data_IF_134344275575
#
_entry.id   IF_134344275575
#
_cell.length_a   1.000
_cell.length_b   1.000
_cell.length_c   1.000
_cell.angle_alpha   90.00
_cell.angle_beta   90.00
_cell.angle_gamma   90.00
#
_symmetry.space_group_name_H-M   'P 1'
#
loop_
_entity.id
_entity.type
_entity.pdbx_description
1 polymer ?
#
# COMPACT_ATOMS: atom_id res chain seq x y z
N UNK A 1 -38.99 7.29 8.36
CA UNK A 1 -39.12 6.05 8.81
C UNK A 1 -39.10 6.49 10.50
N UNK A 2 -39.99 6.50 11.29
CA UNK A 2 -39.34 6.47 12.63
C UNK A 2 -38.76 4.94 13.40
N UNK A 3 -37.22 5.54 13.66
CA UNK A 3 -36.68 4.34 14.18
C UNK A 3 -37.05 4.06 15.82
N UNK A 4 -37.12 2.61 16.17
CA UNK A 4 -37.10 2.46 17.58
C UNK A 4 -36.00 2.77 18.50
N UNK A 5 -35.18 3.08 18.11
CA UNK A 5 -33.55 3.91 18.64
C UNK A 5 -33.21 5.06 18.14
N UNK A 6 -32.36 5.72 19.02
CA UNK A 6 -31.60 7.30 18.67
C UNK A 6 -30.65 6.45 17.74
N UNK A 7 -30.89 7.45 16.45
CA UNK A 7 -29.76 7.16 15.46
C UNK A 7 -27.94 7.71 16.04
N UNK A 8 -28.56 8.84 16.90
CA UNK A 8 -27.04 9.39 17.70
C UNK A 8 -26.54 8.60 18.40
N UNK A 9 -26.92 8.09 19.56
CA UNK A 9 -26.72 6.73 20.22
C UNK A 9 -26.38 6.04 19.52
N UNK A 10 -26.84 5.17 18.46
CA UNK A 10 -26.19 4.09 18.14
C UNK A 10 -24.98 4.44 17.43
N UNK A 11 -24.91 5.60 16.57
CA UNK A 11 -24.03 5.93 15.94
C UNK A 11 -22.61 6.09 17.02
N UNK A 12 -22.52 6.75 18.17
CA UNK A 12 -21.54 6.22 19.42
C UNK A 12 -21.32 4.92 19.47
N UNK A 13 -22.29 4.14 19.87
CA UNK A 13 -22.09 2.51 19.90
C UNK A 13 -21.61 1.81 19.17
N UNK A 14 -21.73 2.44 17.55
CA UNK A 14 -20.97 1.94 16.70
C UNK A 14 -19.36 2.21 16.82
N UNK A 15 -19.07 3.25 17.07
CA UNK A 15 -17.77 3.85 17.10
C UNK A 15 -16.64 3.00 18.49
N UNK A 16 -17.19 2.73 19.95
CA UNK A 16 -16.84 1.78 20.58
C UNK A 16 -16.80 0.64 20.38
N UNK A 17 -17.63 0.39 19.66
CA UNK A 17 -17.98 -1.46 19.00
C UNK A 17 -16.69 -1.59 18.19
N UNK A 18 -16.08 -0.65 17.41
CA UNK A 18 -15.15 -0.83 16.60
C UNK A 18 -13.78 -0.63 16.79
N UNK A 19 -13.84 0.62 17.95
CA UNK A 19 -12.54 0.20 19.22
C UNK A 19 -12.37 -0.95 19.43
N UNK A 20 -13.60 -1.95 20.30
CA UNK A 20 -13.85 -2.54 20.85
C UNK A 20 -12.40 -4.38 19.71
N UNK A 21 -13.21 -4.18 18.80
CA UNK A 21 -12.48 -4.87 17.70
C UNK A 21 -11.70 -4.69 16.95
N UNK A 22 -10.75 -3.38 17.72
CA UNK A 22 -9.25 -3.48 17.24
C UNK A 22 -9.09 -2.35 16.28
N UNK A 23 -10.04 -1.49 15.71
CA UNK A 23 -10.15 -0.11 14.80
C UNK A 23 -9.65 0.96 15.39
N UNK A 24 -8.52 1.64 14.91
CA UNK A 24 -7.99 2.90 16.17
C UNK A 24 -8.80 3.95 15.57
N UNK A 25 -9.94 4.10 14.87
CA UNK A 25 -10.67 5.42 14.98
C UNK A 25 -11.62 4.71 13.62
N UNK A 26 -13.02 5.12 13.80
CA UNK A 26 -14.32 4.92 12.99
C UNK A 26 -14.91 5.83 12.79
N UNK A 27 -15.68 6.13 11.74
CA UNK A 27 -16.05 7.72 11.26
C UNK A 27 -17.54 7.08 10.01
N UNK A 28 -18.15 7.73 10.44
CA UNK A 28 -19.29 7.75 9.27
C UNK A 28 -19.60 9.20 8.58
N UNK A 29 -20.07 8.42 7.06
CA UNK A 29 -19.94 9.59 6.29
C UNK A 29 -21.52 9.17 5.18
N UNK A 30 -21.71 9.88 4.38
CA UNK A 30 -22.80 9.60 2.91
C UNK A 30 -22.08 9.33 2.08
N UNK A 31 -23.26 8.74 1.29
CA UNK A 31 -22.40 8.06 -0.04
C UNK A 31 -21.82 9.00 -1.55
N UNK A 32 -22.22 10.29 -1.11
CA UNK A 32 -21.61 11.47 -2.33
C UNK A 32 -20.54 11.43 -2.34
N UNK A 33 -20.01 11.01 -3.42
CA UNK A 33 -18.41 11.13 -4.42
C UNK A 33 -18.64 11.91 -5.59
N UNK A 34 -19.72 12.66 -6.30
CA UNK A 34 -19.91 13.39 -7.28
C UNK A 34 -18.80 13.74 -7.69
N UNK A 35 -17.75 14.38 -6.22
CA UNK A 35 -16.89 15.59 -6.76
C UNK A 35 -15.32 14.58 -7.28
N UNK A 36 -15.34 13.52 -6.65
CA UNK A 36 -14.09 12.30 -6.99
C UNK A 36 -14.14 11.74 -9.10
N UNK A 37 -16.25 12.25 -9.50
CA UNK A 37 -15.93 11.57 -10.48
C UNK A 37 -14.90 11.98 -11.87
N UNK A 38 -15.36 13.74 -12.32
CA UNK A 38 -14.44 14.19 -12.62
C UNK A 38 -12.91 13.43 -12.84
N UNK A 39 -12.19 13.78 -11.57
CA UNK A 39 -10.65 13.20 -11.21
C UNK A 39 -10.52 11.66 -11.31
N UNK A 40 -11.69 10.91 -11.59
CA UNK A 40 -11.02 9.42 -11.76
C UNK A 40 -10.90 9.24 -13.47
N UNK A 41 -12.21 10.11 -13.80
CA UNK A 41 -12.26 9.87 -15.07
C UNK A 41 -11.39 10.66 -16.19
N UNK A 42 -10.39 11.88 -15.55
CA UNK A 42 -9.29 12.49 -16.13
C UNK A 42 -8.14 11.38 -15.72
N UNK A 43 -8.03 10.73 -14.74
CA UNK A 43 -7.11 9.80 -14.46
C UNK A 43 -6.98 8.91 -15.21
N UNK A 44 -8.67 7.86 -15.87
CA UNK A 44 -8.73 7.03 -16.78
C UNK A 44 -8.12 7.36 -18.09
N UNK A 45 -8.76 8.58 -18.48
CA UNK A 45 -8.31 9.15 -19.66
C UNK A 45 -6.82 9.37 -20.19
N UNK A 46 -5.96 9.84 -18.96
CA UNK A 46 -4.61 9.52 -19.54
C UNK A 46 -4.13 8.76 -18.69
N UNK A 47 -4.78 7.51 -19.17
CA UNK A 47 -4.38 5.92 -18.60
C UNK A 47 -3.38 5.82 -17.81
N UNK A 48 -3.63 6.26 -16.42
CA UNK A 48 -2.56 6.38 -15.62
C UNK A 48 -3.02 4.95 -15.02
N UNK A 49 -4.17 4.15 -15.33
CA UNK A 49 -4.02 2.78 -14.61
C UNK A 49 -3.49 1.22 -14.92
N UNK A 50 -2.60 2.37 -16.12
CA UNK A 50 -1.55 1.03 -17.10
C UNK A 50 -2.89 -0.05 -17.12
N UNK A 51 -2.03 -1.82 -16.61
CA UNK A 51 -2.80 -2.86 -16.94
C UNK A 51 -3.61 -3.39 -16.13
N UNK A 52 -3.90 -2.27 -15.19
CA UNK A 52 -5.22 -2.49 -14.06
C UNK A 52 -6.40 -1.98 -15.18
N UNK A 53 -6.86 -3.17 -16.03
CA UNK A 53 -8.12 -3.01 -16.97
C UNK A 53 -9.29 -2.87 -15.98
N UNK A 54 -9.31 -3.62 -14.33
CA UNK A 54 -10.64 -3.41 -13.94
C UNK A 54 -10.70 -1.85 -13.56
N UNK A 55 -9.85 -1.08 -13.35
CA UNK A 55 -9.99 0.03 -13.18
C UNK A 55 -11.11 0.91 -13.90
N UNK A 56 -10.93 0.39 -15.47
CA UNK A 56 -11.48 1.39 -16.28
C UNK A 56 -12.65 0.23 -16.58
N UNK A 57 -13.01 -1.06 -16.46
CA UNK A 57 -13.98 -1.64 -16.55
C UNK A 57 -15.15 -1.87 -16.03
N UNK A 58 -14.71 -1.07 -14.64
CA UNK A 58 -15.51 -0.89 -13.63
C UNK A 58 -16.48 0.54 -13.46
N UNK A 59 -16.15 1.59 -14.89
CA UNK A 59 -16.49 2.62 -14.94
C UNK A 59 -16.49 3.62 -13.92
N UNK A 60 -17.66 3.94 -13.04
CA UNK A 60 -17.85 4.92 -12.30
C UNK A 60 -18.96 4.00 -10.76
N UNK A 61 -18.56 2.70 -11.17
CA UNK A 61 -19.06 1.79 -9.98
C UNK A 61 -18.21 2.06 -8.38
N UNK A 62 -16.72 2.81 -8.33
CA UNK A 62 -15.81 3.27 -7.50
C UNK A 62 -16.43 4.33 -6.53
N UNK A 63 -16.62 5.31 -7.40
CA UNK A 63 -17.52 6.01 -6.99
C UNK A 63 -18.90 6.59 -6.17
N UNK A 64 -19.26 5.33 -6.75
CA UNK A 64 -21.11 4.98 -6.46
C UNK A 64 -21.37 3.93 -5.43
N UNK A 65 -21.06 3.55 -4.31
CA UNK A 65 -21.61 3.19 -3.18
C UNK A 65 -23.03 2.43 -3.14
N UNK A 66 -23.92 3.00 -3.81
CA UNK A 66 -25.60 2.68 -3.85
C UNK A 66 -25.47 2.12 -5.12
N UNK A 67 -24.40 1.89 -5.98
CA UNK A 67 -24.52 0.41 -7.37
C UNK A 67 -23.62 -0.85 -6.48
N UNK A 68 -22.89 -0.87 -5.76
CA UNK A 68 -22.31 -1.83 -5.00
C UNK A 68 -23.26 -2.81 -3.95
N UNK A 69 -24.00 -1.82 -3.06
CA UNK A 69 -25.18 -2.32 -2.37
C UNK A 69 -26.31 -1.27 -2.28
N UNK A 70 -27.60 -1.81 -3.09
CA UNK A 70 -28.69 -1.23 -3.56
C UNK A 70 -29.16 -1.11 -1.87
N UNK A 71 -29.30 0.41 -1.82
CA UNK A 71 -30.18 0.97 -0.61
C UNK A 71 -29.45 1.50 0.59
N UNK A 72 -28.17 1.66 0.11
CA UNK A 72 -27.01 2.43 0.96
C UNK A 72 -26.92 3.47 0.68
N UNK A 73 -27.08 4.26 2.73
CA UNK A 73 -27.30 5.38 2.99
C UNK A 73 -26.47 5.87 3.54
N UNK A 74 -25.35 5.37 4.38
CA UNK A 74 -24.26 5.71 4.94
C UNK A 74 -22.94 4.90 4.51
N UNK A 75 -21.84 5.27 4.99
CA UNK A 75 -20.61 4.53 4.82
C UNK A 75 -19.84 4.66 6.28
N UNK A 76 -19.88 3.78 6.96
CA UNK A 76 -18.76 3.15 8.03
C UNK A 76 -16.98 3.02 7.66
N UNK A 77 -16.43 3.85 8.09
CA UNK A 77 -15.17 4.15 7.76
C UNK A 77 -14.05 3.87 8.81
N UNK A 78 -13.37 2.44 8.48
CA UNK A 78 -12.74 2.52 9.58
C UNK A 78 -11.28 2.38 9.44
N UNK A 79 -10.38 2.84 10.47
CA UNK A 79 -8.52 2.46 9.96
C UNK A 79 -8.04 1.71 10.89
N UNK A 80 -6.77 0.56 10.55
CA UNK A 80 -6.14 -0.33 11.78
C UNK A 80 -4.98 -0.14 11.34
N UNK A 81 -4.06 0.31 12.62
CA UNK A 81 -2.62 0.96 12.29
C UNK A 81 -1.64 -0.85 11.92
N UNK A 82 -0.97 -0.37 11.06
CA UNK A 82 0.18 -1.81 10.78
C UNK A 82 1.60 -1.42 11.11
N UNK A 83 1.71 -0.37 11.27
CA UNK A 83 3.34 0.02 11.51
C UNK A 83 3.66 -1.18 13.03
N UNK A 84 4.93 -1.71 12.05
CA UNK A 84 5.86 -2.89 13.04
C UNK A 84 6.72 -2.04 13.96
N UNK A 85 6.36 -2.58 15.45
CA UNK A 85 7.62 -1.89 16.44
C UNK A 85 9.37 -1.82 15.36
N UNK A 86 9.43 -3.07 14.96
CA UNK A 86 10.84 -3.32 13.63
C UNK A 86 10.63 -3.33 12.92
N UNK A 87 9.87 -2.08 12.29
CA UNK A 87 10.13 -1.94 10.62
C UNK A 87 11.40 -2.13 9.69
N UNK A 88 12.40 -1.28 10.35
CA UNK A 88 13.74 -1.76 9.60
C UNK A 88 14.04 -1.16 8.72
N UNK A 89 12.99 0.19 8.70
CA UNK A 89 13.42 0.79 6.95
C UNK A 89 14.88 1.28 6.58
N UNK A 90 15.10 1.77 7.56
CA UNK A 90 16.52 2.74 7.43
C UNK A 90 17.49 1.50 6.55
N UNK A 91 17.55 0.86 7.45
CA UNK A 91 19.23 -0.28 7.42
C UNK A 91 18.66 -1.50 6.32
N UNK A 92 17.05 -1.66 5.99
CA UNK A 92 16.93 -2.66 4.54
C UNK A 92 17.36 -1.63 3.76
N UNK A 93 16.96 -0.19 3.95
CA UNK A 93 17.28 0.73 2.36
C UNK A 93 18.87 1.39 2.46
N UNK A 94 19.22 1.48 3.07
CA UNK A 94 20.62 1.21 3.23
C UNK A 94 21.85 0.09 2.76
N UNK A 95 21.16 -0.98 2.76
CA UNK A 95 22.38 -1.94 2.36
C UNK A 95 21.36 -2.33 1.18
N UNK A 96 22.24 -2.52 -0.13
CA UNK A 96 21.87 -2.52 -1.53
C UNK A 96 21.52 -4.12 -1.41
N UNK A 97 22.60 -5.16 -0.69
CA UNK A 97 22.48 -6.22 -0.58
C UNK A 97 21.25 -7.18 -0.07
N UNK A 98 19.76 -5.98 0.91
CA UNK A 98 18.80 -6.55 1.10
C UNK A 98 17.42 -6.03 0.53
N UNK A 99 16.49 -7.47 0.10
CA UNK A 99 15.75 -7.01 -0.22
C UNK A 99 14.06 -6.03 0.39
N UNK A 100 13.89 -4.74 0.01
CA UNK A 100 12.98 -4.06 0.54
C UNK A 100 11.58 -4.48 0.06
N UNK A 101 11.29 -4.96 1.41
CA UNK A 101 9.52 -5.20 0.62
C UNK A 101 8.48 -4.21 1.96
N UNK A 102 7.55 -3.58 1.21
CA UNK A 102 6.75 -2.75 1.69
C UNK A 102 6.11 -3.21 2.91
N UNK A 103 5.99 -2.41 4.14
CA UNK A 103 5.55 -2.49 5.14
C UNK A 103 4.28 -3.66 5.71
N UNK A 104 3.42 -3.18 4.86
CA UNK A 104 2.13 -3.25 4.77
C UNK A 104 1.91 -5.37 4.46
N UNK A 105 2.70 -5.51 3.46
CA UNK A 105 2.76 -6.88 2.62
C UNK A 105 4.25 -7.88 4.25
N UNK A 106 4.70 -7.32 5.30
CA UNK A 106 5.16 -8.06 5.81
C UNK A 106 4.80 -9.62 6.65
N UNK A 107 3.52 -9.34 7.02
CA UNK A 107 2.45 -10.08 7.72
C UNK A 107 1.65 -11.11 7.16
N UNK A 108 0.35 -11.39 7.98
CA UNK A 108 -0.42 -11.97 6.92
C UNK A 108 -1.66 -10.65 6.38
N UNK A 109 -1.83 -11.64 5.43
CA UNK A 109 -2.70 -10.32 4.51
C UNK A 109 -4.33 -9.58 5.33
N UNK A 110 -4.02 -8.50 5.22
CA UNK A 110 -4.54 -7.52 5.95
C UNK A 110 -6.38 -7.69 5.33
N UNK A 111 -6.49 -8.28 4.42
CA UNK A 111 -7.87 -8.16 3.70
C UNK A 111 -8.83 -8.97 4.41
N UNK A 112 -8.38 -9.76 4.52
CA UNK A 112 -8.99 -11.15 5.72
C UNK A 112 -9.51 -10.66 7.22
N UNK A 113 -8.42 -10.24 7.84
CA UNK A 113 -8.45 -9.15 9.07
C UNK A 113 -9.59 -8.27 8.94
N UNK A 114 -9.66 -7.70 8.21
CA UNK A 114 -10.02 -6.29 8.41
C UNK A 114 -11.47 -6.74 7.59
N UNK A 115 -12.19 -7.56 6.74
CA UNK A 115 -13.23 -7.82 6.18
C UNK A 115 -13.77 -8.31 7.49
N UNK A 116 -13.31 -9.63 8.16
CA UNK A 116 -13.97 -10.09 9.30
C UNK A 116 -14.50 -9.17 10.40
N UNK A 117 -13.45 -8.29 10.79
CA UNK A 117 -13.56 -7.04 11.82
C UNK A 117 -14.66 -6.39 11.18
N UNK A 118 -15.10 -5.98 10.19
CA UNK A 118 -16.23 -5.26 9.88
C UNK A 118 -17.37 -5.84 9.55
N UNK A 119 -17.20 -7.01 9.46
CA UNK A 119 -18.22 -8.04 9.25
C UNK A 119 -19.20 -7.92 10.96
N UNK A 120 -18.16 -8.20 12.16
CA UNK A 120 -18.84 -8.32 13.09
C UNK A 120 -19.04 -7.48 13.55
N UNK A 121 -18.53 -5.82 13.02
CA UNK A 121 -19.24 -4.75 13.47
C UNK A 121 -20.63 -4.44 13.13
N UNK A 122 -20.82 -5.11 11.66
CA UNK A 122 -22.27 -4.76 10.65
C UNK A 122 -23.44 -6.17 11.79
N UNK A 123 -22.88 -7.45 12.31
CA UNK A 123 -23.34 -8.23 12.96
C UNK A 123 -23.88 -7.65 14.09
N UNK A 124 -22.93 -6.54 14.98
CA UNK A 124 -23.60 -6.06 16.03
C UNK A 124 -24.55 -5.28 15.71
N UNK A 125 -24.13 -4.39 14.88
CA UNK A 125 -24.91 -3.23 14.43
C UNK A 125 -26.41 -4.26 14.11
N UNK A 126 -26.33 -5.04 13.64
CA UNK A 126 -27.66 -5.43 13.13
C UNK A 126 -28.76 -6.26 14.38
N UNK A 127 -27.72 -6.96 15.25
CA UNK A 127 -28.17 -7.56 16.32
C UNK A 127 -28.81 -6.43 17.43
N UNK A 128 -28.58 -4.90 17.26
CA UNK A 128 -29.01 -4.03 17.94
C UNK A 128 -30.36 -3.20 17.16
N UNK A 129 -30.34 -3.27 15.79
CA UNK A 129 -31.03 -2.64 15.23
C UNK A 129 -32.57 -3.74 14.93
N UNK A 130 -32.11 -4.78 14.58
CA UNK A 130 -33.07 -5.64 13.91
C UNK A 130 -32.09 -5.93 12.64
N UNK A 131 -33.24 -5.69 11.58
CA UNK A 131 -33.15 -5.55 10.12
C UNK A 131 -31.78 -4.40 9.91
N UNK A 132 -31.37 -4.69 8.99
CA UNK A 132 -29.85 -4.57 8.83
C UNK A 132 -29.60 -4.79 7.43
N UNK A 133 -29.32 -3.80 6.00
CA UNK A 133 -28.71 -4.39 5.00
C UNK A 133 -27.22 -3.73 4.77
N UNK A 134 -26.30 -4.54 5.11
CA UNK A 134 -24.84 -4.38 5.25
C UNK A 134 -23.94 -5.34 4.33
N UNK A 135 -23.18 -4.26 3.76
CA UNK A 135 -21.79 -5.22 3.09
C UNK A 135 -20.66 -4.32 3.47
N UNK A 136 -18.66 -5.34 3.93
CA UNK A 136 -17.99 -4.86 4.08
C UNK A 136 -17.25 -4.75 2.75
N UNK A 137 -16.41 -3.81 2.68
CA UNK A 137 -15.17 -3.83 1.58
C UNK A 137 -13.99 -3.21 2.32
N UNK A 138 -12.74 -3.94 1.51
CA UNK A 138 -11.54 -3.72 2.05
C UNK A 138 -11.07 -4.02 0.35
N UNK A 139 -10.25 -3.07 -0.26
CA UNK A 139 -9.23 -2.60 -1.34
C UNK A 139 -9.45 -3.64 -2.75
N UNK A 140 -10.15 -5.06 -2.72
CA UNK A 140 -10.42 -6.04 -3.34
C UNK A 140 -11.08 -5.60 -4.12
N UNK A 141 -12.57 -4.64 -3.73
CA UNK A 141 -13.64 -4.13 -4.10
C UNK A 141 -13.69 -2.72 -5.08
N UNK A 142 -14.43 -2.40 -6.71
CA UNK A 142 -14.41 -1.02 -6.90
C UNK A 142 -15.00 0.00 -6.08
N UNK A 143 -14.50 0.79 -4.71
CA UNK A 143 -14.65 1.27 -4.37
C UNK A 143 -13.90 2.39 -3.55
N UNK A 144 -14.29 3.47 -3.34
CA UNK A 144 -13.01 4.56 -3.41
C UNK A 144 -13.30 5.03 -2.00
N UNK A 145 -12.34 3.83 -1.27
CA UNK A 145 -11.95 4.04 0.24
C UNK A 145 -11.46 5.62 0.86
N UNK A 146 -10.45 5.86 0.39
CA UNK A 146 -9.54 6.86 0.49
C UNK A 146 -10.50 8.13 0.84
N UNK A 147 -11.86 8.48 -0.26
CA UNK A 147 -12.19 9.64 -0.37
C UNK A 147 -13.50 9.51 0.46
N UNK A 148 -13.82 8.30 0.74
CA UNK A 148 -14.74 8.06 1.63
C UNK A 148 -14.45 7.96 3.02
N UNK A 149 -12.99 8.10 3.69
CA UNK A 149 -12.41 7.58 4.83
C UNK A 149 -12.18 9.37 5.54
N UNK A 150 -11.84 10.28 3.76
CA UNK A 150 -11.74 11.63 4.28
C UNK A 150 -13.17 11.95 4.66
N UNK A 151 -13.93 12.07 4.00
CA UNK A 151 -15.41 12.65 4.57
C UNK A 151 -16.15 12.11 5.41
N UNK A 152 -15.69 10.85 6.27
CA UNK A 152 -15.75 10.06 7.52
C UNK A 152 -14.64 10.75 8.72
N UNK A 153 -13.70 11.46 8.32
CA UNK A 153 -13.13 12.67 9.51
C UNK A 153 -11.91 11.93 10.03
N UNK A 154 -11.71 10.21 9.12
CA UNK A 154 -10.52 9.94 9.42
C UNK A 154 -9.48 10.66 8.91
N UNK A 155 -9.45 11.49 7.95
CA UNK A 155 -8.17 12.46 7.94
C UNK A 155 -8.14 13.43 6.15
N UNK A 156 -7.46 13.53 5.71
CA UNK A 156 -7.27 14.09 4.42
C UNK A 156 -6.67 13.76 3.22
N UNK A 157 -6.84 13.99 2.36
CA UNK A 157 -6.14 13.47 0.97
C UNK A 157 -4.76 14.05 1.25
N UNK A 158 -3.11 13.37 1.19
CA UNK A 158 -2.36 14.09 1.14
C UNK A 158 -1.58 14.10 -0.58
N UNK A 159 -0.88 14.84 -0.71
CA UNK A 159 -0.22 15.06 -1.76
C UNK A 159 0.11 13.53 -2.82
N UNK A 160 1.04 12.66 -2.13
CA UNK A 160 1.04 11.32 -2.44
C UNK A 160 -0.24 10.35 -2.42
N UNK A 161 -1.51 11.15 -2.74
CA UNK A 161 -2.70 10.35 -2.48
C UNK A 161 -3.35 9.18 -1.91
N UNK A 162 -2.63 9.12 -0.62
CA UNK A 162 -2.55 8.74 0.17
C UNK A 162 -3.65 9.23 1.70
N UNK A 163 -4.54 8.30 2.04
CA UNK A 163 -5.00 9.41 3.30
C UNK A 163 -3.95 9.74 4.64
N UNK A 164 -3.85 10.60 5.46
CA UNK A 164 -3.11 11.49 6.19
C UNK A 164 -4.05 11.36 7.31
N UNK A 165 -3.77 11.44 8.50
CA UNK A 165 -4.40 11.24 9.83
C UNK A 165 -3.63 12.42 10.28
N UNK A 166 -3.77 13.04 11.51
CA UNK A 166 -2.90 14.11 12.59
C UNK A 166 -1.96 13.42 13.37
N UNK A 167 -2.69 12.45 13.99
CA UNK A 167 -2.48 11.64 15.01
C UNK A 167 -1.31 10.15 14.95
N UNK A 168 -1.92 9.52 13.37
CA UNK A 168 -1.40 8.43 12.90
C UNK A 168 -0.52 8.60 11.78
N UNK A 169 -0.71 9.82 11.02
CA UNK A 169 0.06 9.50 9.87
C UNK A 169 -0.79 9.17 8.79
N UNK A 170 0.18 7.96 7.74
CA UNK A 170 -0.49 6.91 6.77
C UNK A 170 -0.35 5.79 7.31
N UNK A 171 -0.16 5.42 8.28
CA UNK A 171 0.89 4.15 7.86
C UNK A 171 -1.08 3.12 9.19
N UNK A 172 -1.37 3.19 8.28
CA UNK A 172 -2.95 2.43 8.32
C UNK A 172 -3.75 1.80 7.56
N UNK A 173 -4.28 0.62 7.24
CA UNK A 173 -5.28 0.02 6.06
C UNK A 173 -6.67 0.66 6.82
N UNK A 174 -7.59 1.03 5.52
CA UNK A 174 -9.03 1.40 5.26
C UNK A 174 -10.01 0.19 5.34
N UNK A 175 -11.10 0.76 5.92
CA UNK A 175 -12.02 -0.76 5.77
C UNK A 175 -13.51 0.15 5.05
N UNK A 176 -14.42 -0.39 4.36
CA UNK A 176 -15.37 0.95 4.91
C UNK A 176 -17.10 -0.52 4.68
N UNK A 177 -17.85 -0.29 5.75
CA UNK A 177 -19.36 -0.95 5.93
C UNK A 177 -20.12 0.16 5.19
N UNK A 178 -21.05 -0.63 4.05
CA UNK A 178 -21.95 0.17 3.37
C UNK A 178 -22.91 -0.57 4.52
N UNK A 179 -24.12 0.21 4.81
CA UNK A 179 -25.13 0.26 5.13
C UNK A 179 -26.00 1.13 5.09
N UNK A 180 -27.40 0.07 5.20
CA UNK A 180 -28.78 1.46 4.73
C UNK A 180 -29.58 2.15 5.95
N UNK A 181 -28.56 2.30 7.40
CA UNK A 181 -29.30 3.77 8.26
C UNK A 181 -28.58 4.86 7.97
N UNK A 182 -29.43 5.73 8.27
CA UNK A 182 -29.50 7.08 7.74
C UNK A 182 -28.38 7.74 8.94
N UNK A 183 -27.58 7.09 9.73
CA UNK A 183 -26.81 7.93 10.46
C UNK A 183 -26.32 9.04 10.62
N UNK A 184 -26.21 9.93 11.63
CA UNK A 184 -25.62 11.06 11.64
C UNK A 184 -24.68 11.11 11.25
N UNK A 185 -23.58 11.73 10.69
CA UNK A 185 -22.34 12.07 9.40
C UNK A 185 -21.02 12.76 10.62
N UNK A 186 -19.80 12.14 10.34
CA UNK A 186 -19.04 12.95 10.42
C UNK A 186 -18.56 13.76 9.83
N UNK A 187 -17.75 15.06 10.43
CA UNK A 187 -16.99 15.78 9.86
C UNK A 187 -15.44 15.82 8.79
N UNK A 188 -15.35 15.45 7.91
CA UNK A 188 -13.92 15.77 7.21
C UNK A 188 -12.86 16.86 7.90
N UNK A 189 -11.94 16.18 7.63
CA UNK A 189 -10.80 17.22 8.14
C UNK A 189 -10.25 18.14 7.35
N UNK A 190 -9.45 19.32 8.00
CA UNK A 190 -9.07 20.12 6.38
C UNK A 190 -7.83 19.77 6.00
N UNK A 191 -7.37 19.92 4.88
CA UNK A 191 -6.03 19.71 4.41
C UNK A 191 -5.32 20.40 4.52
N UNK A 192 -3.96 19.34 5.52
CA UNK A 192 -2.69 20.04 6.25
C UNK A 192 -1.47 19.65 5.44
N UNK A 193 -1.31 19.74 4.21
CA UNK A 193 -0.19 19.43 3.71
C UNK A 193 0.76 20.77 3.09
N UNK A 194 -0.20 21.92 2.62
CA UNK A 194 0.43 23.45 3.17
C UNK A 194 1.04 23.27 1.22
N UNK A 195 2.24 23.86 1.52
CA UNK A 195 3.68 24.52 0.70
C UNK A 195 4.56 22.76 0.39
N UNK A 196 4.58 22.13 1.37
CA UNK A 196 4.72 20.82 1.67
C UNK A 196 4.87 20.09 -0.44
N UNK A 197 6.38 19.76 -0.19
CA UNK A 197 6.66 18.67 -1.55
C UNK A 197 7.13 17.80 -1.45
N UNK A 198 7.27 16.91 -0.33
CA UNK A 198 8.41 15.99 0.35
C UNK A 198 8.34 14.64 -0.70
N UNK A 199 7.01 14.60 -0.67
CA UNK A 199 6.69 12.88 -1.04
C UNK A 199 6.52 12.75 -2.39
N UNK A 200 6.65 14.38 -3.67
CA UNK A 200 6.46 14.46 -5.28
C UNK A 200 7.88 14.42 -5.22
N UNK A 201 9.19 15.28 -4.77
CA UNK A 201 10.31 15.29 -4.82
C UNK A 201 11.62 14.07 -4.56
N UNK A 202 10.98 13.32 -3.96
CA UNK A 202 11.62 11.96 -3.07
C UNK A 202 11.07 10.58 -4.05
N UNK A 203 10.28 10.70 -4.47
CA UNK A 203 9.77 10.10 -5.38
C UNK A 203 10.58 9.22 -6.45
N UNK A 204 11.27 8.22 -6.44
CA UNK A 204 12.44 7.73 -7.30
C UNK A 204 11.87 8.04 -8.78
N UNK A 205 10.94 7.52 -9.36
CA UNK A 205 10.72 7.49 -10.78
C UNK A 205 9.51 8.83 -10.89
N UNK A 206 9.13 9.71 -10.21
CA UNK A 206 8.55 10.96 -10.30
C UNK A 206 6.62 10.39 -10.95
N UNK A 207 6.71 9.47 -10.05
CA UNK A 207 5.30 9.00 -10.16
C UNK A 207 4.09 9.86 -9.73
N UNK A 208 4.36 10.78 -8.57
CA UNK A 208 3.38 11.79 -8.41
C UNK A 208 3.69 13.00 -9.11
N UNK A 209 3.09 12.68 -10.31
CA UNK A 209 3.38 14.00 -11.12
C UNK A 209 2.73 15.34 -11.30
N UNK A 210 1.79 15.54 -10.13
CA UNK A 210 1.08 16.79 -9.70
C UNK A 210 0.39 16.21 -8.04
N UNK A 211 0.75 17.35 -7.52
CA UNK A 211 -0.50 17.47 -6.19
C UNK A 211 -1.82 16.16 -6.12
N UNK A 212 -1.71 15.31 -5.50
CA UNK A 212 -2.91 14.29 -5.69
C UNK A 212 -2.90 13.18 -6.67
N UNK A 213 -2.53 13.54 -8.04
CA UNK A 213 -2.83 12.60 -9.13
C UNK A 213 -0.89 11.37 -8.98
N UNK A 214 -1.03 10.45 -9.28
CA UNK A 214 -0.26 9.63 -9.39
C UNK A 214 -0.57 8.58 -10.88
N UNK A 215 0.13 8.91 -11.11
CA UNK A 215 0.63 7.84 -12.53
C UNK A 215 1.39 6.86 -12.51
N UNK A 216 0.49 5.44 -12.31
CA UNK A 216 0.88 4.19 -11.77
C UNK A 216 1.82 3.31 -12.57
N UNK A 217 1.50 3.91 -13.82
CA UNK A 217 2.63 3.20 -14.37
C UNK A 217 4.32 3.37 -14.32
N UNK A 218 4.48 4.62 -13.41
CA UNK A 218 5.62 5.08 -12.72
C UNK A 218 6.12 4.73 -11.59
N UNK A 219 4.55 4.00 -10.91
CA UNK A 219 4.93 3.82 -9.18
C UNK A 219 5.25 2.56 -9.17
N UNK A 220 6.65 2.22 -8.31
CA UNK A 220 7.38 1.42 -7.69
C UNK A 220 6.59 0.76 -7.37
N UNK A 221 5.38 0.53 -6.37
CA UNK A 221 4.52 -0.45 -6.27
C UNK A 221 3.92 -0.67 -6.99
N UNK A 222 3.48 -0.13 -8.54
CA UNK A 222 2.30 -0.64 -9.19
C UNK A 222 3.54 -1.82 -9.88
N UNK A 223 4.63 -1.16 -10.05
CA UNK A 223 5.63 -1.75 -11.38
C UNK A 223 6.04 -3.15 -10.71
N UNK A 224 6.23 -3.22 -8.77
CA UNK A 224 6.70 -4.59 -8.62
C UNK A 224 4.61 -5.31 -8.28
N UNK A 225 3.99 -4.70 -8.12
CA UNK A 225 3.19 -6.01 -7.79
C UNK A 225 1.90 -5.85 -8.78
N UNK A 226 1.56 -4.92 -9.96
CA UNK A 226 0.40 -4.88 -10.54
C UNK A 226 0.85 -5.30 -11.59
N UNK A 227 2.57 -4.44 -12.61
CA UNK A 227 2.42 -4.93 -13.37
C UNK A 227 3.08 -6.22 -14.01
N UNK A 228 2.70 -7.33 -15.17
CA UNK A 228 2.34 -8.73 -15.37
C UNK A 228 3.75 -8.73 -16.18
N UNK A 229 3.94 -7.91 -17.17
CA UNK A 229 5.41 -7.92 -18.28
C UNK A 229 6.14 -7.48 -17.70
N UNK A 230 6.96 -6.91 -18.64
CA UNK A 230 8.43 -6.63 -18.28
C UNK A 230 8.31 -5.04 -18.01
N UNK A 231 9.36 -4.85 -16.41
CA UNK A 231 9.74 -3.57 -16.13
C UNK A 231 10.36 -3.07 -16.68
N UNK A 232 9.56 -1.50 -17.29
CA UNK A 232 10.67 -0.48 -18.36
C UNK A 232 12.17 -0.38 -18.23
N UNK A 233 12.58 -0.68 -19.01
CA UNK A 233 14.82 -0.40 -18.97
C UNK A 233 14.72 0.99 -17.72
N UNK A 234 14.34 2.15 -17.90
CA UNK A 234 14.52 3.36 -17.42
C UNK A 234 14.24 3.65 -16.06
N UNK A 235 13.12 2.72 -15.44
CA UNK A 235 12.67 2.53 -13.73
C UNK A 235 13.34 1.93 -13.42
N UNK A 236 14.32 0.29 -14.28
CA UNK A 236 14.79 -0.21 -12.79
C UNK A 236 15.85 -0.05 -12.63
N UNK A 237 17.21 0.94 -12.51
CA UNK A 237 17.75 1.58 -12.22
C UNK A 237 17.80 2.58 -10.90
N UNK A 238 15.93 2.82 -10.97
CA UNK A 238 15.11 4.04 -9.82
C UNK A 238 14.95 3.07 -9.05
N UNK A 239 14.27 1.72 -8.85
CA UNK A 239 13.75 0.99 -7.89
C UNK A 239 14.51 0.66 -6.81
N UNK A 240 16.39 0.91 -7.13
CA UNK A 240 17.38 0.30 -6.50
C UNK A 240 16.65 -1.03 -5.71
N UNK A 241 16.71 -1.39 -4.28
CA UNK A 241 16.94 -2.76 -3.70
C UNK A 241 15.01 -2.92 -3.58
N UNK A 242 14.30 -2.18 -3.76
CA UNK A 242 12.67 -2.29 -3.54
C UNK A 242 12.57 -3.55 -4.53
N UNK A 243 11.82 -4.97 -3.84
CA UNK A 243 11.13 -6.03 -4.48
C UNK A 243 9.77 -6.10 -4.33
N UNK A 244 9.36 -5.43 -3.59
CA UNK A 244 7.92 -5.23 -3.38
C UNK A 244 7.14 -4.27 -2.98
N UNK A 245 6.64 -3.78 -3.61
CA UNK A 245 5.90 -2.00 -3.17
C UNK A 245 6.82 -1.14 -2.96
N UNK A 246 6.21 -0.23 -2.54
CA UNK A 246 7.23 1.09 -2.31
C UNK A 246 6.92 1.97 -1.13
N UNK A 247 7.24 2.58 0.08
CA UNK A 247 7.22 3.22 0.68
C UNK A 247 8.15 4.87 1.22
N UNK A 248 8.07 4.96 -0.01
CA UNK A 248 9.01 6.29 0.17
C UNK A 248 8.30 7.15 0.25
N UNK A 249 7.37 7.72 -0.36
CA UNK A 249 6.22 9.01 -0.21
C UNK A 249 5.75 8.63 1.04
N UNK A 250 5.35 8.05 1.68
CA UNK A 250 5.38 8.06 3.15
C UNK A 250 6.27 7.81 4.16
N UNK A 251 7.56 7.31 3.77
CA UNK A 251 8.50 7.88 4.82
C UNK A 251 8.77 9.26 4.70
N UNK A 252 8.90 9.96 3.73
CA UNK A 252 9.45 10.92 3.48
C UNK A 252 8.50 12.10 3.83
N UNK A 253 7.21 11.91 4.56
CA UNK A 253 5.80 12.25 4.30
C UNK A 253 6.35 13.07 6.48
N UNK A 254 6.61 14.43 6.65
CA UNK A 254 6.50 14.46 8.07
C UNK A 254 5.32 14.40 8.67
N UNK A 255 4.12 14.12 7.90
CA UNK A 255 3.00 13.67 9.27
C UNK A 255 3.27 12.14 9.84
N UNK A 256 4.07 11.47 8.99
CA UNK A 256 4.45 9.60 9.95
C UNK A 256 5.45 10.17 10.95
N UNK A 257 5.88 10.84 11.37
CA UNK A 257 6.27 11.36 12.54
C UNK A 257 5.35 10.51 13.84
N UNK A 258 4.24 11.41 13.27
CA UNK A 258 3.11 10.81 14.82
C UNK A 258 2.61 9.23 14.60
N UNK A 259 2.83 8.79 13.67
CA UNK A 259 2.72 7.47 13.13
C UNK A 259 2.28 6.52 14.60
N UNK A 260 1.79 5.48 15.00
CA UNK A 260 1.51 4.63 15.93
C UNK A 260 1.87 3.43 15.68
N UNK A 261 2.61 2.80 16.40
CA UNK A 261 2.57 1.16 16.21
C UNK A 261 1.11 0.52 16.35
N UNK A 262 1.58 -0.84 15.48
CA UNK A 262 0.27 -1.76 15.67
C UNK A 262 0.42 -2.06 16.41
N UNK A 263 -0.72 -2.82 17.64
CA UNK A 263 -0.57 -4.01 18.38
C UNK A 263 -1.10 -5.25 17.62
N UNK A 264 -1.30 -5.08 16.55
CA UNK A 264 -2.06 -6.35 15.82
C UNK A 264 -1.01 -7.73 15.39
N UNK A 265 -0.80 -8.70 16.10
CA UNK A 265 0.10 -9.69 15.73
C UNK A 265 0.05 -10.06 14.44
N UNK A 266 -1.32 -10.11 13.42
CA UNK A 266 -1.36 -10.78 12.76
C UNK A 266 -0.47 -9.71 11.05
N UNK A 267 0.02 -8.42 11.67
CA UNK A 267 0.97 -7.66 10.90
C UNK A 267 2.34 -7.82 11.41
N UNK A 268 2.83 -8.22 12.54
CA UNK A 268 3.95 -8.78 12.55
C UNK A 268 4.97 -9.10 11.31
N UNK A 269 6.14 -8.78 11.15
CA UNK A 269 6.79 -9.19 10.15
C UNK A 269 7.44 -10.57 10.27
N UNK A 270 6.96 -11.20 9.35
CA UNK A 270 7.59 -13.04 8.85
C UNK A 270 8.94 -12.93 8.96
N UNK A 271 9.71 -13.42 9.49
CA UNK A 271 11.20 -13.70 9.83
C UNK A 271 11.81 -14.13 8.46
N UNK A 272 11.12 -14.51 7.64
CA UNK A 272 12.21 -14.82 6.07
C UNK A 272 11.77 -13.44 5.15
N UNK A 273 11.18 -12.48 5.63
CA UNK A 273 10.75 -10.92 5.29
C UNK A 273 11.34 -10.28 5.96
N UNK A 274 12.03 -9.75 7.10
CA UNK A 274 12.64 -9.10 7.74
C UNK A 274 14.10 -9.06 7.68
N UNK A 275 14.29 -8.11 6.73
CA UNK A 275 15.33 -7.71 5.92
C UNK A 275 16.14 -9.09 5.35
N UNK A 276 15.54 -9.40 4.54
CA UNK A 276 16.14 -10.47 3.90
C UNK A 276 17.33 -10.27 3.16
N UNK A 277 18.48 -11.35 2.62
CA UNK A 277 19.20 -11.11 2.11
C UNK A 277 18.76 -11.45 0.68
N UNK A 278 18.68 -10.64 -0.57
CA UNK A 278 18.75 -10.62 -2.12
C UNK A 278 18.89 -11.75 -3.00
N UNK A 279 19.97 -12.36 -2.90
CA UNK A 279 20.44 -13.92 -2.92
C UNK A 279 19.96 -15.02 -2.26
N UNK A 280 19.76 -14.56 -1.12
CA UNK A 280 18.33 -15.59 -0.47
C UNK A 280 17.29 -16.02 -0.78
N UNK A 281 16.58 -14.96 -1.21
CA UNK A 281 15.05 -14.60 -1.68
C UNK A 281 15.49 -15.32 -2.92
N UNK A 282 16.56 -15.23 -3.61
CA UNK A 282 16.49 -15.60 -5.19
C UNK A 282 16.13 -16.70 -5.45
N UNK A 283 17.30 -17.41 -4.82
CA UNK A 283 17.36 -18.35 -4.38
C UNK A 283 15.91 -19.75 -4.30
N UNK A 284 14.95 -19.12 -3.93
CA UNK A 284 13.65 -19.50 -3.05
C UNK A 284 13.56 -20.53 -4.34
N UNK A 285 12.85 -21.83 -4.06
CA UNK A 285 11.83 -22.66 -5.18
C UNK A 285 10.59 -21.94 -5.43
N UNK A 286 9.62 -22.23 -6.28
CA UNK A 286 8.52 -21.75 -5.82
C UNK A 286 7.63 -22.31 -4.92
N UNK A 287 8.05 -23.71 -4.76
CA UNK A 287 7.21 -24.38 -3.64
C UNK A 287 8.03 -23.30 -2.16
N UNK A 288 9.09 -23.18 -2.07
CA UNK A 288 9.40 -21.98 -0.91
C UNK A 288 8.78 -21.27 -0.81
N UNK A 289 8.52 -20.70 -1.81
CA UNK A 289 7.94 -18.98 -2.43
C UNK A 289 6.50 -19.37 -1.98
N UNK A 290 5.46 -20.43 -2.19
CA UNK A 290 4.47 -20.48 -2.11
C UNK A 290 3.90 -20.74 -0.58
N UNK A 291 5.17 -21.37 0.38
CA UNK A 291 4.45 -22.07 1.46
C UNK A 291 5.05 -20.47 2.40
N UNK A 292 5.99 -19.75 2.56
CA UNK A 292 6.74 -18.87 3.08
C UNK A 292 5.64 -17.78 2.70
N UNK A 293 5.36 -17.64 1.73
CA UNK A 293 4.19 -16.54 1.34
C UNK A 293 2.88 -16.69 1.32
N UNK A 294 2.34 -17.89 2.05
CA UNK A 294 0.69 -18.08 2.80
C UNK A 294 0.04 -17.52 3.09
N UNK A 295 -0.67 -17.08 2.82
CA UNK A 295 -1.71 -15.92 3.77
C UNK A 295 -1.16 -14.36 3.73
N UNK A 296 -0.10 -14.33 3.05
CA UNK A 296 0.60 -12.96 2.81
C UNK A 296 -0.12 -12.22 1.37
N UNK A 297 -0.15 -10.85 1.39
CA UNK A 297 -0.74 -10.25 0.00
C UNK A 297 0.46 -10.55 -0.73
N UNK A 298 1.54 -11.13 -0.95
CA UNK A 298 2.95 -11.33 -1.52
C UNK A 298 2.72 -12.51 -2.74
N UNK A 299 1.31 -13.34 -2.09
CA UNK A 299 1.50 -14.61 -2.72
C UNK A 299 0.40 -14.57 -4.23
N UNK A 300 -0.02 -13.27 -3.66
CA UNK A 300 -0.74 -12.90 -5.42
C UNK A 300 0.15 -12.83 -6.66
N UNK A 301 1.58 -12.25 -6.50
CA UNK A 301 2.50 -11.83 -7.72
C UNK A 301 3.20 -13.38 -8.73
N UNK A 302 3.28 -14.24 -7.89
CA UNK A 302 3.42 -15.28 -7.93
C UNK A 302 4.71 -15.56 -8.13
N UNK A 303 5.75 -16.86 -8.52
CA UNK A 303 7.09 -16.92 -8.16
C UNK A 303 8.19 -15.95 -9.17
N UNK A 304 7.45 -15.98 -10.18
CA UNK A 304 7.99 -15.63 -11.78
C UNK A 304 8.15 -13.75 -11.43
N UNK A 305 7.06 -13.78 -11.05
CA UNK A 305 7.29 -11.59 -10.67
C UNK A 305 8.16 -11.27 -9.79
N UNK A 306 8.29 -12.62 -8.69
CA UNK A 306 9.38 -12.12 -7.42
C UNK A 306 10.20 -12.32 -8.14
N UNK A 307 10.65 -13.42 -8.79
CA UNK A 307 12.12 -13.32 -9.00
C UNK A 307 12.61 -11.79 -10.19
N UNK A 308 11.74 -11.77 -11.17
CA UNK A 308 11.81 -10.53 -12.21
C UNK A 308 11.89 -9.30 -11.02
N UNK A 309 11.46 -8.91 -10.34
CA UNK A 309 11.60 -7.68 -9.56
C UNK A 309 12.83 -8.12 -8.54
N UNK A 310 13.04 -9.23 -7.98
CA UNK A 310 14.40 -9.41 -7.16
C UNK A 310 15.93 -9.25 -8.46
N UNK A 311 15.51 -9.79 -9.55
CA UNK A 311 16.88 -9.56 -10.43
C UNK A 311 17.11 -8.12 -10.80
N UNK A 312 15.90 -6.98 -10.67
CA UNK A 312 16.25 -6.03 -11.32
C UNK A 312 17.12 -5.68 -9.81
N UNK A 313 16.34 -5.73 -8.61
CA UNK A 313 17.63 -5.41 -7.25
C UNK A 313 18.39 -5.63 -7.24
N UNK A 314 19.36 -6.92 -8.36
CA UNK A 314 20.55 -7.70 -7.81
C UNK A 314 21.40 -6.64 -8.75
N UNK A 315 20.90 -6.34 -10.08
CA UNK A 315 21.33 -5.52 -11.27
C UNK A 315 21.78 -4.30 -10.24
N UNK A 316 20.97 -3.53 -9.47
CA UNK A 316 21.43 -2.26 -8.73
C UNK A 316 22.91 -2.45 -7.61
N UNK A 317 22.21 -3.43 -7.16
CA UNK A 317 23.59 -4.47 -6.01
C UNK A 317 24.92 -3.83 -6.59
N UNK A 318 25.98 -3.62 -5.43
CA UNK A 318 27.61 -3.50 -6.03
C UNK A 318 27.61 -5.15 -6.40
N UNK A 319 28.84 -4.81 -7.12
CA UNK A 319 29.07 -6.06 -7.95
C UNK A 319 29.93 -6.79 -6.97
N UNK A 320 28.92 -8.30 -7.45
CA UNK A 320 29.61 -9.87 -6.80
C UNK A 320 29.82 -11.20 -7.98
N UNK A 321 30.63 -11.65 -7.88
CA UNK A 321 30.32 -12.99 -8.49
C UNK A 321 29.62 -14.04 -8.43
N UNK A 322 29.29 -13.87 -7.17
CA UNK A 322 28.02 -14.61 -6.54
C UNK A 322 26.85 -14.37 -7.27
N UNK A 323 26.29 -13.17 -7.11
CA UNK A 323 25.50 -12.45 -7.91
C UNK A 323 25.14 -13.01 -9.74
N UNK A 324 26.12 -12.64 -10.32
CA UNK A 324 26.55 -13.00 -11.66
C UNK A 324 25.93 -14.49 -11.74
N UNK A 325 26.68 -15.39 -11.34
CA UNK A 325 26.47 -16.41 -11.18
C UNK A 325 25.09 -17.18 -10.81
N UNK A 326 24.31 -16.61 -9.80
CA UNK A 326 23.20 -17.07 -9.21
C UNK A 326 22.13 -16.66 -10.13
N UNK A 327 22.12 -15.37 -10.91
CA UNK A 327 21.16 -14.87 -12.01
C UNK A 327 21.55 -15.54 -13.13
N UNK A 328 22.88 -16.22 -13.97
CA UNK A 328 23.00 -17.25 -14.79
C UNK A 328 22.17 -18.39 -14.63
N UNK A 329 22.35 -18.89 -13.19
CA UNK A 329 21.27 -20.74 -13.11
C UNK A 329 19.80 -20.64 -13.04
N UNK A 330 19.84 -19.49 -13.53
CA UNK A 330 18.10 -19.13 -13.58
C UNK A 330 17.50 -18.54 -15.67
N UNK A 331 18.53 -18.68 -16.36
CA UNK A 331 18.51 -18.33 -17.37
C UNK A 331 17.52 -19.66 -18.40
N UNK A 332 16.67 -19.66 -19.16
CA UNK A 332 16.01 -20.47 -19.99
C UNK A 332 14.69 -20.83 -19.03
N UNK A 333 14.12 -20.02 -17.72
CA UNK A 333 13.08 -20.50 -17.23
C UNK A 333 12.25 -19.97 -17.89
N UNK A 334 11.77 -18.76 -17.79
CA UNK A 334 10.96 -18.10 -18.54
C UNK A 334 11.57 -16.55 -19.63
N UNK A 335 10.86 -16.42 -21.29
CA UNK A 335 11.60 -14.99 -21.70
C UNK A 335 11.77 -13.89 -20.62
N UNK A 336 10.38 -13.69 -20.17
CA UNK A 336 10.56 -12.62 -19.03
C UNK A 336 11.11 -11.91 -17.92
N UNK A 337 11.56 -13.19 -17.60
CA UNK A 337 12.88 -13.58 -16.33
C UNK A 337 14.19 -13.38 -17.06
N UNK A 338 13.96 -14.29 -18.49
CA UNK A 338 15.58 -14.05 -18.71
C UNK A 338 15.97 -12.44 -19.44
N UNK A 339 14.89 -11.74 -19.82
CA UNK A 339 15.13 -10.30 -20.03
C UNK A 339 15.52 -9.81 -18.69
N UNK A 340 15.19 -9.93 -17.85
CA UNK A 340 15.62 -9.00 -16.65
C UNK A 340 16.93 -9.16 -15.97
N UNK A 341 17.24 -10.72 -15.92
CA UNK A 341 18.58 -11.59 -15.81
C UNK A 341 19.67 -10.67 -16.83
N UNK A 342 19.47 -10.55 -18.01
CA UNK A 342 20.28 -10.10 -18.70
C UNK A 342 20.69 -8.84 -18.56
N UNK A 343 19.60 -7.99 -18.23
CA UNK A 343 19.84 -6.41 -18.00
C UNK A 343 20.68 -6.37 -16.58
N UNK A 344 20.39 -7.35 -15.26
CA UNK A 344 21.21 -7.81 -14.10
C UNK A 344 22.60 -7.66 -14.37
N UNK A 345 22.55 -8.84 -15.44
CA UNK A 345 24.21 -9.33 -15.47
C UNK A 345 24.73 -8.40 -15.91
N UNK A 346 24.25 -7.84 -17.01
CA UNK A 346 25.31 -6.11 -17.77
C UNK A 346 25.22 -5.38 -16.71
N UNK A 347 24.70 -4.98 -16.05
CA UNK A 347 24.92 -3.82 -15.09
C UNK A 347 25.95 -4.24 -13.82
N UNK A 348 26.14 -5.49 -13.41
CA UNK A 348 26.83 -6.32 -12.47
C UNK A 348 28.33 -5.87 -13.36
N UNK A 349 28.75 -6.58 -14.73
CA UNK A 349 29.51 -6.40 -15.30
C UNK A 349 30.24 -5.01 -15.73
N UNK A 350 29.08 -4.00 -15.64
CA UNK A 350 29.43 -2.79 -15.76
C UNK A 350 30.15 -1.97 -14.49
N UNK A 351 29.54 -2.38 -13.44
CA UNK A 351 30.30 -1.87 -11.82
C UNK A 351 31.49 -2.86 -11.88
N UNK A 352 31.86 -3.65 -12.29
CA UNK A 352 33.19 -4.55 -12.02
C UNK A 352 34.03 -3.72 -12.70
N UNK A 353 33.66 -3.43 -14.05
CA UNK A 353 34.51 -2.53 -15.20
C UNK A 353 34.83 -1.27 -14.71
N UNK A 354 34.25 -0.25 -14.15
CA UNK A 354 33.80 0.74 -13.64
C UNK A 354 34.49 1.20 -11.84
N UNK A 355 34.88 0.20 -11.39
CA UNK A 355 35.25 0.40 -10.30
C UNK A 355 34.41 1.10 -9.34
N UNK A 356 33.11 1.50 -9.83
CA UNK A 356 32.49 2.73 -9.03
C UNK A 356 32.06 2.48 -7.75
N UNK A 357 33.11 2.81 -6.97
CA UNK A 357 32.10 3.24 -5.46
C UNK A 357 30.58 3.76 -5.41
N UNK A 358 29.50 2.46 -4.56
CA UNK A 358 28.47 2.64 -4.45
C UNK A 358 28.10 4.57 -4.10
N UNK A 359 27.60 5.06 -4.74
CA UNK A 359 27.18 6.71 -4.26
C UNK A 359 25.56 6.51 -4.33
N UNK A 360 25.10 6.33 -2.72
CA UNK A 360 23.82 6.03 -2.90
C UNK A 360 23.08 7.74 -3.37
N UNK A 361 22.17 7.56 -4.13
CA UNK A 361 21.40 8.88 -4.78
C UNK A 361 20.89 9.86 -3.85
N UNK A 362 21.23 11.18 -3.52
CA UNK A 362 20.56 12.11 -3.17
C UNK A 362 19.41 11.59 -2.48
N UNK A 363 18.53 11.82 -3.19
CA UNK A 363 16.98 11.34 -2.77
C UNK A 363 17.14 10.04 -1.61
N UNK A 364 17.47 9.51 -1.63
CA UNK A 364 17.70 8.06 -0.99
C UNK A 364 18.56 8.09 0.46
N UNK A 365 19.58 9.09 0.31
CA UNK A 365 20.14 10.08 1.71
C UNK A 365 19.08 10.47 2.36
N UNK A 366 18.37 11.68 1.48
CA UNK A 366 17.41 12.25 2.03
C UNK A 366 16.59 11.61 2.57
N UNK A 367 15.98 10.66 2.44
CA UNK A 367 14.64 9.66 2.92
C UNK A 367 15.16 8.71 3.65
N UNK A 368 16.67 7.82 3.85
CA UNK A 368 17.16 7.49 5.09
C UNK A 368 17.02 8.29 6.53
N UNK A 369 18.06 9.42 5.83
CA UNK A 369 17.80 10.27 7.01
C UNK A 369 16.70 10.83 7.67
N UNK A 370 15.07 11.14 7.03
CA UNK A 370 13.96 11.47 7.27
C UNK A 370 13.78 10.43 7.78
N UNK A 371 13.85 8.97 7.92
CA UNK A 371 13.44 7.75 8.77
C UNK A 371 14.35 7.89 9.81
N UNK A 372 15.72 7.87 9.74
CA UNK A 372 16.31 7.60 10.91
C UNK A 372 15.89 9.00 12.28
N UNK A 373 15.75 9.91 11.68
CA UNK A 373 15.46 10.96 12.42
C UNK A 373 13.60 11.43 12.78
N UNK A 374 12.87 10.85 12.03
CA UNK A 374 11.81 11.09 11.77
C UNK A 374 11.12 10.49 12.28
N UNK A 375 10.74 9.19 12.13
CA UNK A 375 9.71 8.14 12.67
C UNK A 375 10.32 7.18 13.75
N UNK A 376 9.09 7.18 14.94
CA UNK A 376 9.18 6.67 16.17
C UNK A 376 10.42 6.00 16.76
N UNK A 377 11.22 4.97 15.79
CA UNK A 377 12.68 3.89 16.16
C UNK A 377 12.99 3.01 15.20
N UNK A 378 12.69 3.93 13.95
CA UNK A 378 13.04 2.61 12.76
C UNK A 378 11.69 1.90 12.52
N UNK A 379 11.16 1.91 13.53
CA UNK A 379 9.68 1.27 14.07
C UNK A 379 9.27 3.11 14.31
#
# INVERSE_FOLDING_TARGET
MIYPYDLSELAQLIKQWGLSLGFQQVGICDTDLSAEEPKLQAWLDKQYHGEMAWMARHGMLRARPHELLPGTLRVISVRMNYLPAKAAFACTLKNPLKGYVSRYALGRDYHKLLRQRLKKLGDQIQNYCGELNFRPFVDSAPIMERPLAAKAGLGWIGKHSLLLNRESGSWFFLGELLIDLPLPIDQPQEEQCGRCVACMTTCPTGAIVEPYTVDARRCISYLTIELEGPIPEEFRPLMGNRIYGCDDCQLICPWNRFSQLTDETDFSPRAALHTPELLDLFNWSEDKFLRITEGSAIRRIGHLRWLRNIAVALGNAPYQDQIVLALRTRLGESELLDEHIHWAIHQQLMRRSSREVEVQPARKKRLIRAVEKGLPRDA
#
